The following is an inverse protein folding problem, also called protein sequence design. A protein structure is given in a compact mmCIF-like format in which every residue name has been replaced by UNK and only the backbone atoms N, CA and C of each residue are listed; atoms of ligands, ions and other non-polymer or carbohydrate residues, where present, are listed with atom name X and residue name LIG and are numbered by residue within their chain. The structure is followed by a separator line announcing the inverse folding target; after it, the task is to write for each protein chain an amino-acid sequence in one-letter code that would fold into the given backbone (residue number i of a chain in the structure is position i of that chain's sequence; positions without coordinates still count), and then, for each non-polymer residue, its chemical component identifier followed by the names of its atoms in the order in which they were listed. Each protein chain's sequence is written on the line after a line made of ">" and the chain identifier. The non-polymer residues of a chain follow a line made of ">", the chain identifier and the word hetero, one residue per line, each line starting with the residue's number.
data_IF_761374524099
#
_entry.id   IF_761374524099
#
_cell.length_a   1.000
_cell.length_b   1.000
_cell.length_c   1.000
_cell.angle_alpha   90.00
_cell.angle_beta   90.00
_cell.angle_gamma   90.00
#
_symmetry.space_group_name_H-M   'P 1'
#
loop_
_entity.id
_entity.type
_entity.pdbx_description
1 polymer ?
#
# COMPACT_ATOMS: atom_id res chain seq x y z
N UNK A 1 -9.77 -1.54 17.14
CA UNK A 1 -10.95 -0.69 16.85
C UNK A 1 -11.12 0.73 17.94
N UNK A 2 -11.12 0.48 18.85
CA UNK A 2 -11.19 1.27 20.00
C UNK A 2 -10.52 2.16 19.76
N UNK A 3 -8.50 1.91 20.06
CA UNK A 3 -7.68 2.90 19.98
C UNK A 3 -7.72 3.83 18.50
N UNK A 4 -8.01 2.94 17.57
CA UNK A 4 -8.26 3.58 16.14
C UNK A 4 -9.36 4.72 16.11
N UNK A 5 -10.38 4.39 16.20
CA UNK A 5 -11.62 5.64 16.81
C UNK A 5 -11.14 6.87 17.41
N UNK A 6 -10.11 6.44 18.74
CA UNK A 6 -9.50 7.78 19.11
C UNK A 6 -8.78 8.24 18.37
N UNK A 7 -7.70 7.70 17.39
CA UNK A 7 -6.94 8.26 16.65
C UNK A 7 -7.37 8.82 15.93
N UNK A 8 -8.40 8.60 14.99
CA UNK A 8 -8.81 8.53 13.66
C UNK A 8 -9.84 9.39 13.70
N UNK A 9 -10.75 9.44 14.76
CA UNK A 9 -11.82 10.03 14.79
C UNK A 9 -13.01 8.69 15.00
N UNK A 10 -14.60 9.60 15.00
CA UNK A 10 -15.63 8.58 14.66
C UNK A 10 -15.89 8.21 13.17
N UNK A 11 -15.15 8.53 12.07
CA UNK A 11 -15.28 8.79 10.85
C UNK A 11 -14.73 7.31 10.61
N UNK A 12 -13.85 7.05 11.06
CA UNK A 12 -12.93 5.65 11.23
C UNK A 12 -13.29 4.51 10.64
N UNK A 13 -14.52 4.03 11.67
CA UNK A 13 -15.71 3.04 11.21
C UNK A 13 -16.23 3.17 9.80
N UNK A 14 -17.10 4.12 9.58
CA UNK A 14 -17.65 4.14 8.24
C UNK A 14 -16.66 3.99 7.35
N UNK A 15 -15.80 4.74 7.69
CA UNK A 15 -14.96 5.00 6.58
C UNK A 15 -13.94 3.12 6.13
N UNK A 16 -14.09 2.76 6.86
CA UNK A 16 -13.28 1.34 6.93
C UNK A 16 -14.21 0.37 6.44
N UNK A 17 -15.60 0.51 6.38
CA UNK A 17 -16.76 -0.26 5.96
C UNK A 17 -17.34 0.98 5.16
N UNK A 18 -17.02 1.57 4.40
CA UNK A 18 -17.72 2.26 2.88
C UNK A 18 -17.25 0.84 2.54
N UNK A 19 -18.83 0.97 1.26
CA UNK A 19 -19.02 0.05 0.69
C UNK A 19 -17.94 -0.08 -0.59
N UNK A 20 -17.87 -1.18 -1.30
CA UNK A 20 -16.22 -1.40 -2.36
C UNK A 20 -17.27 -1.76 -3.94
N UNK A 21 -17.11 -1.62 -5.15
CA UNK A 21 -17.38 -2.21 -5.78
C UNK A 21 -16.37 -3.11 -6.35
N UNK A 22 -17.28 -4.38 -6.20
CA UNK A 22 -16.26 -5.47 -6.73
C UNK A 22 -15.89 -5.95 -8.17
N UNK A 23 -15.18 -6.11 -9.07
CA UNK A 23 -14.84 -6.22 -10.22
C UNK A 23 -13.67 -7.07 -10.59
N UNK A 24 -14.13 -7.56 -11.86
CA UNK A 24 -12.49 -8.95 -12.48
C UNK A 24 -12.10 -8.03 -13.22
N UNK A 25 -12.07 -7.22 -13.51
CA UNK A 25 -11.38 -5.92 -13.99
C UNK A 25 -9.86 -5.73 -13.19
N UNK A 26 -10.39 -5.58 -11.89
CA UNK A 26 -9.42 -4.75 -11.15
C UNK A 26 -8.48 -5.99 -10.56
N UNK A 27 -8.76 -6.92 -10.75
CA UNK A 27 -7.58 -8.23 -10.83
C UNK A 27 -6.48 -8.20 -11.63
N UNK A 28 -7.44 -8.10 -12.76
CA UNK A 28 -6.73 -8.18 -14.33
C UNK A 28 -5.89 -6.94 -14.47
N UNK A 29 -5.72 -5.37 -14.23
CA UNK A 29 -5.05 -4.33 -13.91
C UNK A 29 -3.86 -4.78 -13.21
N UNK A 30 -4.13 -6.11 -12.25
CA UNK A 30 -3.57 -5.98 -10.81
C UNK A 30 -2.40 -7.02 -11.06
N UNK A 31 -2.40 -7.97 -12.09
CA UNK A 31 -2.09 -9.48 -12.05
C UNK A 31 -0.40 -9.26 -12.37
N UNK A 32 -0.05 -8.26 -13.41
CA UNK A 32 1.23 -7.05 -13.58
C UNK A 32 2.12 -6.65 -12.49
N UNK A 33 1.84 -6.67 -11.61
CA UNK A 33 2.26 -6.30 -10.08
C UNK A 33 2.38 -7.65 -9.33
N UNK A 34 2.30 -8.66 -9.85
CA UNK A 34 3.10 -10.32 -8.84
C UNK A 34 4.32 -10.30 -9.58
N UNK A 35 4.27 -9.73 -10.43
CA UNK A 35 6.25 -9.67 -11.17
C UNK A 35 7.13 -9.36 -9.83
N UNK A 36 6.57 -8.52 -8.97
CA UNK A 36 7.57 -7.68 -8.09
C UNK A 36 7.53 -8.93 -6.98
N UNK A 37 7.04 -10.64 -6.99
CA UNK A 37 7.15 -11.16 -5.86
C UNK A 37 7.31 -12.53 -6.51
N UNK A 38 7.82 -12.41 -7.66
CA UNK A 38 7.76 -13.44 -8.80
C UNK A 38 9.54 -14.34 -8.56
N UNK A 39 10.36 -13.54 -8.13
CA UNK A 39 11.59 -13.89 -7.82
C UNK A 39 11.83 -14.63 -6.37
N UNK A 40 11.01 -14.17 -5.48
CA UNK A 40 10.95 -14.39 -4.04
C UNK A 40 10.10 -16.12 -4.45
N UNK A 41 9.30 -16.28 -4.28
CA UNK A 41 8.40 -17.40 -5.43
C UNK A 41 9.03 -18.35 -5.58
N UNK A 42 9.86 -18.15 -6.58
CA UNK A 42 10.26 -19.07 -7.42
C UNK A 42 12.05 -19.33 -6.47
N UNK A 43 12.37 -18.88 -6.17
CA UNK A 43 13.50 -19.58 -4.67
C UNK A 43 13.08 -19.98 -3.67
N UNK A 44 11.42 -19.83 -3.34
CA UNK A 44 11.09 -20.42 -2.05
C UNK A 44 10.47 -21.56 -2.55
N UNK A 45 10.25 -21.51 -4.02
CA UNK A 45 9.00 -23.21 -4.60
C UNK A 45 10.34 -23.99 -4.53
N UNK A 46 11.55 -23.48 -5.51
CA UNK A 46 12.67 -24.26 -5.79
C UNK A 46 13.10 -25.15 -4.50
N UNK A 47 12.98 -24.59 -3.53
CA UNK A 47 13.90 -24.90 -2.20
C UNK A 47 12.81 -25.75 -1.60
N UNK A 48 10.99 -25.35 -1.41
CA UNK A 48 10.38 -25.89 -1.18
C UNK A 48 10.38 -27.47 -1.68
N UNK A 49 9.81 -27.54 -2.91
CA UNK A 49 9.87 -29.01 -4.28
C UNK A 49 10.62 -30.11 -3.39
N UNK A 50 12.19 -29.83 -2.96
CA UNK A 50 13.21 -30.63 -2.35
C UNK A 50 13.10 -31.03 -1.05
N UNK A 51 12.03 -29.88 -0.33
CA UNK A 51 12.01 -29.85 1.43
C UNK A 51 10.75 -30.43 2.06
N UNK A 52 9.82 -30.37 1.04
CA UNK A 52 8.54 -31.14 0.86
C UNK A 52 7.58 -31.29 1.84
N UNK A 53 8.66 -32.37 2.42
CA UNK A 53 8.84 -33.78 3.25
C UNK A 53 7.95 -32.46 5.05
N UNK A 54 9.02 -31.75 5.13
CA UNK A 54 9.44 -30.83 5.96
C UNK A 54 8.24 -29.92 6.44
N UNK A 55 7.95 -29.81 8.11
CA UNK A 55 7.15 -28.80 8.59
C UNK A 55 6.72 -27.48 8.31
N UNK A 56 8.58 -27.20 7.70
CA UNK A 56 8.75 -25.22 7.22
C UNK A 56 8.01 -25.79 5.85
N UNK A 57 8.32 -26.54 4.66
CA UNK A 57 7.67 -26.58 3.17
C UNK A 57 6.37 -26.40 3.63
N UNK A 58 5.93 -27.18 4.50
CA UNK A 58 4.33 -27.64 4.69
C UNK A 58 3.54 -25.88 5.07
N UNK A 59 4.40 -25.57 6.33
CA UNK A 59 3.87 -24.24 6.89
C UNK A 59 3.68 -22.69 5.92
N UNK A 60 5.16 -22.94 5.14
CA UNK A 60 5.65 -21.72 4.27
C UNK A 60 4.61 -21.84 2.98
N UNK A 61 4.17 -23.09 2.43
CA UNK A 61 3.18 -24.00 1.85
C UNK A 61 1.53 -23.03 1.75
N UNK A 62 1.19 -23.06 3.10
CA UNK A 62 0.01 -23.03 3.39
C UNK A 62 -0.12 -21.47 3.58
N UNK A 63 1.42 -20.76 3.91
CA UNK A 63 0.81 -19.56 5.04
C UNK A 63 1.09 -18.39 3.31
N UNK A 64 1.89 -18.78 2.71
CA UNK A 64 1.87 -17.93 0.89
C UNK A 64 0.79 -18.32 0.26
N UNK A 65 0.24 -19.46 -0.05
CA UNK A 65 -1.17 -19.95 -0.34
C UNK A 65 -2.32 -19.29 0.08
N UNK A 66 -2.47 -18.99 1.76
CA UNK A 66 -3.32 -18.36 2.06
C UNK A 66 -3.16 -16.96 1.89
N UNK A 67 -1.95 -16.08 2.05
CA UNK A 67 -1.66 -15.01 1.47
C UNK A 67 -2.01 -14.57 -0.23
N UNK A 68 -1.19 -15.10 -0.76
CA UNK A 68 -2.03 -15.00 -2.04
C UNK A 68 -3.17 -15.28 -2.67
N UNK A 69 -4.39 -16.40 -2.08
CA UNK A 69 -5.72 -16.27 -2.08
C UNK A 69 -5.86 -14.98 -1.61
N UNK A 70 -5.50 -14.44 -0.44
CA UNK A 70 -6.36 -13.39 0.55
C UNK A 70 -5.81 -12.02 -0.55
N UNK A 71 -5.03 -12.32 -0.98
CA UNK A 71 -4.49 -10.86 -1.87
C UNK A 71 -4.75 -10.76 -3.14
N UNK A 72 -5.43 -12.13 -3.99
CA UNK A 72 -6.55 -11.84 -5.41
C UNK A 72 -7.75 -11.51 -4.82
N UNK A 73 -8.47 -12.25 -3.66
CA UNK A 73 -9.59 -11.71 -3.05
C UNK A 73 -9.65 -10.41 -2.91
N UNK A 74 -8.83 -9.69 -2.34
CA UNK A 74 -8.91 -8.29 -2.05
C UNK A 74 -8.67 -7.78 -3.07
N UNK A 75 -7.99 -7.79 -4.26
CA UNK A 75 -8.12 -7.33 -5.40
C UNK A 75 -9.00 -7.14 -5.95
N UNK A 76 -10.37 -7.89 -5.73
CA UNK A 76 -11.64 -7.27 -6.23
C UNK A 76 -12.18 -6.09 -6.07
N UNK A 77 -11.75 -6.04 -5.09
CA UNK A 77 -12.51 -4.29 -4.52
C UNK A 77 -11.27 -3.32 -4.78
N UNK A 78 -12.04 -2.39 -5.15
CA UNK A 78 -11.40 -0.92 -5.75
C UNK A 78 -10.59 -0.26 -4.77
N UNK A 79 -9.25 0.27 -5.10
CA UNK A 79 -8.86 1.35 -3.94
C UNK A 79 -8.03 0.14 -2.82
N UNK A 80 -7.97 -0.92 -3.12
CA UNK A 80 -7.20 -1.92 -2.21
C UNK A 80 -5.58 -2.51 -2.50
N UNK A 81 -5.18 -2.05 -4.22
CA UNK A 81 -4.39 -2.65 -4.52
C UNK A 81 -3.31 -2.96 -4.09
N UNK A 82 -2.33 -1.61 -3.60
CA UNK A 82 -0.83 -1.98 -2.85
C UNK A 82 -1.21 -3.05 -1.65
N UNK A 83 -2.15 -2.53 -0.61
CA UNK A 83 -1.95 -3.07 0.57
C UNK A 83 -2.45 -4.35 0.27
N UNK A 84 -2.81 -5.17 -0.74
CA UNK A 84 -3.92 -6.38 -0.76
C UNK A 84 -2.55 -7.40 -0.83
N UNK A 85 -1.18 -6.70 -1.37
CA UNK A 85 0.03 -7.71 -1.10
C UNK A 85 1.04 -7.93 -0.13
N UNK A 86 0.05 -6.92 1.09
CA UNK A 86 1.44 -7.00 1.93
C UNK A 86 1.69 -7.98 2.52
N UNK A 87 0.20 -8.75 2.99
CA UNK A 87 0.62 -10.49 3.90
C UNK A 87 0.79 -11.35 3.15
N UNK A 88 0.78 -10.96 1.33
CA UNK A 88 1.67 -11.75 0.34
C UNK A 88 3.60 -12.05 0.42
N UNK A 89 4.09 -10.67 0.94
CA UNK A 89 5.51 -9.89 1.18
C UNK A 89 5.77 -10.64 2.20
N UNK A 90 4.89 -10.80 3.55
CA UNK A 90 5.48 -10.46 4.35
C UNK A 90 5.88 -12.14 4.13
N UNK A 91 4.34 -13.05 4.35
CA UNK A 91 4.79 -14.37 3.57
C UNK A 91 6.01 -15.20 3.11
N UNK A 92 6.41 -14.03 1.74
CA UNK A 92 7.42 -14.95 1.02
C UNK A 92 8.28 -14.30 1.77
N UNK A 93 8.60 -13.14 2.32
CA UNK A 93 9.83 -12.84 3.40
C UNK A 93 10.57 -13.79 4.36
N UNK A 94 9.33 -14.45 4.77
CA UNK A 94 9.11 -15.92 6.16
C UNK A 94 10.03 -16.89 5.29
N UNK A 95 9.18 -17.15 3.80
CA UNK A 95 9.53 -18.35 3.24
C UNK A 95 11.28 -18.61 2.50
N UNK A 96 11.40 -16.85 2.42
CA UNK A 96 12.79 -16.89 2.32
C UNK A 96 13.63 -16.70 3.03
N UNK A 97 13.71 -16.49 4.27
CA UNK A 97 14.56 -17.05 5.64
C UNK A 97 14.13 -18.13 5.99
N UNK A 98 13.15 -19.06 5.63
CA UNK A 98 13.37 -20.12 5.83
C UNK A 98 14.02 -20.87 4.78
N UNK A 99 13.86 -20.59 3.26
CA UNK A 99 14.96 -21.52 2.56
C UNK A 99 16.38 -21.23 2.55
N UNK A 100 16.70 -19.78 2.95
CA UNK A 100 17.99 -19.85 3.23
C UNK A 100 18.59 -20.45 4.39
N UNK A 101 18.01 -20.77 5.58
CA UNK A 101 18.64 -21.37 6.48
C UNK A 101 18.68 -22.98 6.73
N UNK A 102 17.44 -23.19 5.31
CA UNK A 102 17.27 -24.66 4.96
C UNK A 102 17.99 -25.31 3.58
N UNK A 103 18.61 -24.45 3.27
CA UNK A 103 19.14 -24.27 2.29
C UNK A 103 19.71 -25.86 1.65
N UNK A 104 20.72 -26.24 2.77
CA UNK A 104 21.47 -27.52 2.69
C UNK A 104 20.08 -28.48 2.69
N UNK A 105 18.78 -28.41 2.54
CA UNK A 105 17.88 -29.51 1.75
C UNK A 105 17.42 -29.81 0.23
N UNK A 106 17.75 -28.72 -0.39
CA UNK A 106 18.26 -28.08 -1.64
C UNK A 106 18.74 -29.18 -2.42
N UNK A 107 18.59 -29.40 -3.66
CA UNK A 107 19.41 -30.21 -4.60
C UNK A 107 20.80 -29.76 -4.75
N UNK A 108 20.62 -28.42 -5.19
CA UNK A 108 21.27 -27.21 -5.92
C UNK A 108 22.82 -27.23 -4.87
N UNK A 109 22.06 -27.00 -3.62
CA UNK A 109 23.32 -26.66 -2.61
C UNK A 109 24.13 -28.64 -2.31
N UNK A 110 23.68 -29.61 -2.75
CA UNK A 110 24.22 -30.95 -3.12
C UNK A 110 25.74 -30.44 -3.88
N UNK A 111 25.20 -29.68 -4.68
CA UNK A 111 26.05 -29.74 -6.05
C UNK A 111 27.14 -28.85 -6.03
N UNK A 112 26.75 -27.73 -5.55
CA UNK A 112 27.27 -26.41 -5.56
C UNK A 112 27.95 -25.89 -4.29
N UNK A 113 27.56 -26.55 -2.98
CA UNK A 113 27.67 -25.98 -1.69
C UNK A 113 27.02 -25.15 -1.20
N UNK A 114 26.31 -24.94 0.16
CA UNK A 114 25.43 -24.29 0.45
C UNK A 114 25.49 -22.88 0.76
N UNK A 115 26.75 -22.52 0.71
CA UNK A 115 27.27 -21.05 1.39
C UNK A 115 26.66 -20.88 -0.39
N UNK A 116 27.22 -21.32 -1.21
CA UNK A 116 27.47 -21.03 -3.04
C UNK A 116 25.98 -20.17 -3.27
N UNK A 117 24.92 -21.31 -2.98
CA UNK A 117 23.69 -21.17 -2.85
C UNK A 117 23.26 -19.97 -2.24
N UNK A 118 23.84 -19.69 -1.11
CA UNK A 118 23.48 -18.51 0.08
C UNK A 118 23.54 -17.07 -0.59
N UNK A 119 24.89 -17.42 -1.25
CA UNK A 119 25.54 -15.79 -1.82
C UNK A 119 24.58 -15.25 -3.06
N UNK A 120 24.12 -16.80 -3.96
CA UNK A 120 23.35 -16.69 -5.38
C UNK A 120 22.12 -16.03 -5.14
N UNK A 121 21.67 -16.68 -4.18
CA UNK A 121 20.47 -16.35 -3.42
C UNK A 121 20.58 -14.48 -3.14
N UNK A 122 21.40 -13.86 -2.07
CA UNK A 122 22.02 -13.03 -1.78
C UNK A 122 21.79 -11.82 -2.99
N UNK A 123 22.55 -12.45 -3.95
CA UNK A 123 23.22 -11.60 -4.98
C UNK A 123 21.94 -11.49 -5.87
N UNK A 124 20.90 -12.60 -6.25
CA UNK A 124 19.94 -12.32 -7.03
C UNK A 124 18.57 -11.16 -6.19
N UNK A 125 18.65 -11.38 -4.70
CA UNK A 125 18.01 -10.33 -4.56
C UNK A 125 18.35 -8.73 -4.78
N UNK A 126 19.47 -8.83 -4.18
CA UNK A 126 20.20 -7.55 -4.29
C UNK A 126 20.03 -7.01 -5.57
N UNK A 127 20.25 -7.69 -6.84
CA UNK A 127 20.05 -7.26 -8.40
C UNK A 127 18.67 -6.82 -8.37
N UNK A 128 17.87 -7.61 -7.99
CA UNK A 128 16.37 -7.33 -8.36
C UNK A 128 16.26 -6.06 -6.98
N UNK A 129 16.66 -5.77 -6.09
CA UNK A 129 16.69 -4.59 -5.73
C UNK A 129 17.36 -3.26 -6.02
N UNK A 130 18.34 -3.13 -6.68
CA UNK A 130 18.98 -2.69 -7.61
C UNK A 130 18.15 -1.99 -9.04
N UNK A 131 17.97 -3.84 -10.08
CA UNK A 131 16.73 -3.36 -10.80
C UNK A 131 15.48 -2.57 -10.52
N UNK A 132 15.35 -2.22 -9.14
CA UNK A 132 14.18 -2.04 -9.13
C UNK A 132 13.86 -0.58 -9.19
N UNK A 133 12.86 0.18 -9.97
CA UNK A 133 12.31 1.82 -10.25
C UNK A 133 12.18 2.37 -8.82
N UNK A 134 12.94 1.58 -7.74
CA UNK A 134 11.61 2.40 -6.21
C UNK A 134 12.93 2.39 -5.74
N UNK A 135 14.11 3.28 -6.11
CA UNK A 135 15.19 3.55 -5.23
C UNK A 135 15.02 4.73 -4.45
N UNK A 136 13.86 5.69 -4.00
CA UNK A 136 13.54 6.92 -3.38
C UNK A 136 14.65 6.76 -2.39
N UNK A 137 14.70 6.30 -0.97
CA UNK A 137 15.79 6.11 -0.24
C UNK A 137 17.15 6.12 -0.36
N UNK A 138 17.67 5.64 -1.47
CA UNK A 138 18.95 5.69 -1.66
C UNK A 138 19.33 6.79 -2.51
N UNK A 139 18.31 7.46 -3.06
CA UNK A 139 18.17 8.84 -3.63
C UNK A 139 18.15 9.88 -2.95
N UNK A 140 17.36 9.72 -1.71
CA UNK A 140 17.09 10.57 -1.21
C UNK A 140 19.06 10.67 0.05
N UNK A 141 19.33 9.50 0.22
CA UNK A 141 20.82 9.69 0.52
C UNK A 141 21.42 10.29 -0.64
N UNK A 142 21.79 9.89 -1.27
CA UNK A 142 23.10 9.90 -2.12
C UNK A 142 23.04 10.80 -3.17
N UNK A 143 21.69 11.34 -3.80
CA UNK A 143 21.38 12.49 -5.03
C UNK A 143 20.96 13.97 -3.89
N UNK A 144 21.88 14.57 -4.62
CA UNK A 144 21.85 16.55 -3.82
C UNK A 144 20.23 16.24 -4.59
N UNK A 145 20.16 16.28 -5.79
CA UNK A 145 19.17 16.76 -6.94
C UNK A 145 17.98 16.21 -6.39
N UNK A 146 17.80 15.12 -6.26
CA UNK A 146 16.48 14.27 -5.67
C UNK A 146 16.11 15.01 -4.14
N UNK A 147 17.23 15.52 -3.62
CA UNK A 147 16.58 16.43 -2.26
C UNK A 147 16.03 18.12 -2.80
N UNK A 148 17.07 18.35 -4.06
CA UNK A 148 16.94 19.57 -4.26
C UNK A 148 15.12 19.44 -4.84
N UNK A 149 15.31 18.21 -5.38
CA UNK A 149 13.47 18.46 -5.93
C UNK A 149 12.43 18.11 -5.06
N UNK A 150 12.45 17.56 -3.80
CA UNK A 150 11.59 17.65 -2.71
C UNK A 150 11.53 18.62 -1.84
N UNK A 151 12.61 19.68 -2.09
CA UNK A 151 12.51 21.07 -1.49
C UNK A 151 12.01 21.84 -2.48
N UNK A 152 11.87 22.01 -3.70
CA UNK A 152 11.49 22.62 -4.83
C UNK A 152 9.57 22.01 -4.95
N UNK A 153 9.39 20.51 -4.64
CA UNK A 153 8.11 20.21 -4.49
C UNK A 153 7.37 20.99 -3.09
N UNK A 154 7.95 21.08 -2.29
CA UNK A 154 7.43 21.50 -0.66
C UNK A 154 6.87 22.50 -0.71
N UNK A 155 7.93 23.75 -1.47
CA UNK A 155 8.10 24.75 -1.87
C UNK A 155 6.78 25.40 -2.88
N UNK A 156 6.08 24.74 -3.69
CA UNK A 156 5.60 24.41 -4.89
C UNK A 156 3.68 24.27 -3.93
N UNK A 157 4.16 23.26 -3.03
CA UNK A 157 2.80 22.88 -2.37
C UNK A 157 2.53 23.74 -1.34
N UNK A 158 3.66 24.55 -0.60
CA UNK A 158 3.08 25.62 0.73
C UNK A 158 2.75 26.86 -0.47
N UNK A 159 3.31 27.35 -1.38
CA UNK A 159 2.97 28.56 -2.51
C UNK A 159 1.02 28.45 -2.92
N UNK A 160 1.06 27.11 -3.30
CA UNK A 160 -0.09 26.74 -3.88
C UNK A 160 -1.30 26.65 -2.54
N UNK A 161 -0.89 26.15 -1.49
CA UNK A 161 -1.57 26.39 0.09
C UNK A 161 -2.01 27.31 0.39
N UNK A 162 -0.99 28.70 -0.12
CA UNK A 162 -1.11 30.16 0.07
C UNK A 162 -2.11 30.66 -0.84
N UNK A 163 -2.47 30.68 -1.71
CA UNK A 163 -2.89 30.71 -2.82
C UNK A 163 -4.55 30.48 -2.76
N UNK A 164 -4.88 29.23 -1.78
CA UNK A 164 -5.80 28.49 -1.66
C UNK A 164 -6.72 29.17 -0.38
N UNK A 165 -5.61 29.12 0.43
CA UNK A 165 -6.05 29.84 1.75
C UNK A 165 -6.84 31.06 1.51
N UNK A 166 -6.28 32.08 0.53
CA UNK A 166 -6.96 33.12 0.61
C UNK A 166 -8.38 33.04 0.10
N UNK A 167 -8.63 31.87 -0.76
CA UNK A 167 -9.96 31.71 -1.74
C UNK A 167 -10.89 31.24 -0.67
N UNK A 168 -12.07 31.96 -0.78
CA UNK A 168 -13.46 32.08 0.36
C UNK A 168 -13.72 30.55 0.15
N UNK A 169 -14.52 30.17 1.00
CA UNK A 169 -15.30 29.09 1.00
C UNK A 169 -14.79 27.51 0.83
N UNK A 170 -15.35 26.40 0.57
CA UNK A 170 -14.84 25.33 0.08
C UNK A 170 -14.48 24.91 -1.30
N UNK A 171 -13.34 24.27 -1.15
CA UNK A 171 -12.25 24.15 -2.70
C UNK A 171 -12.44 22.53 -2.68
N UNK A 172 -11.96 22.08 -3.98
CA UNK A 172 -11.44 21.02 -4.33
C UNK A 172 -10.29 21.04 -4.44
N UNK A 173 -8.99 19.98 -3.91
CA UNK A 173 -7.72 20.40 -4.64
C UNK A 173 -7.68 19.08 -5.18
N UNK A 174 -7.10 18.58 -6.51
CA UNK A 174 -6.21 17.26 -6.58
C UNK A 174 -5.66 17.03 -5.81
N UNK A 175 -4.23 17.79 -5.36
CA UNK A 175 -3.40 17.35 -4.51
C UNK A 175 -4.20 17.32 -3.14
N UNK A 176 -4.15 16.88 -2.38
CA UNK A 176 -5.13 16.83 -1.46
C UNK A 176 -3.86 17.20 -0.20
N UNK A 177 -3.05 17.75 0.04
CA UNK A 177 -2.09 17.81 0.70
C UNK A 177 -2.14 19.73 0.38
N UNK A 178 -2.37 20.11 -0.80
CA UNK A 178 -2.51 21.39 -0.89
C UNK A 178 -3.45 22.03 0.10
N UNK A 179 -5.18 21.80 -0.24
CA UNK A 179 -5.97 21.88 0.73
C UNK A 179 -5.66 21.69 1.98
N UNK A 180 -5.04 20.57 2.48
CA UNK A 180 -4.86 20.47 4.18
C UNK A 180 -3.91 21.34 4.50
N UNK A 181 -3.10 21.48 3.67
CA UNK A 181 -1.93 22.75 4.41
C UNK A 181 -2.51 24.52 4.13
N UNK A 182 -3.38 24.24 3.12
CA UNK A 182 -4.33 25.69 3.20
C UNK A 182 -5.26 25.63 4.39
N UNK A 183 -5.52 24.85 5.47
CA UNK A 183 -6.54 24.58 6.55
C UNK A 183 -7.87 24.44 5.76
N UNK A 184 -8.08 24.18 4.92
CA UNK A 184 -9.33 23.88 4.48
C UNK A 184 -10.15 22.82 5.10
N UNK A 185 -11.35 22.26 5.01
CA UNK A 185 -12.06 21.51 6.11
C UNK A 185 -12.11 20.34 4.82
N UNK A 186 -11.84 18.81 5.34
CA UNK A 186 -11.98 17.75 4.36
C UNK A 186 -13.63 17.51 4.65
N UNK A 187 -14.49 18.16 3.89
CA UNK A 187 -15.71 18.17 4.00
C UNK A 187 -15.95 16.67 3.09
N UNK A 188 -15.50 16.34 2.07
CA UNK A 188 -15.88 15.08 1.45
C UNK A 188 -14.69 14.27 0.95
N UNK A 189 -14.83 13.38 1.32
CA UNK A 189 -13.97 12.27 0.50
C UNK A 189 -14.59 11.52 -0.69
N UNK A 190 -13.93 12.34 -1.67
CA UNK A 190 -13.83 11.92 -2.96
C UNK A 190 -13.81 10.51 -3.30
N UNK A 191 -13.05 9.42 -2.92
CA UNK A 191 -13.04 7.77 -2.61
C UNK A 191 -14.85 7.34 -2.38
N UNK A 192 -14.85 7.72 -1.04
CA UNK A 192 -16.04 7.36 -0.99
C UNK A 192 -17.05 7.66 -1.19
N UNK A 193 -17.08 8.35 -1.54
CA UNK A 193 -18.27 9.13 -2.10
C UNK A 193 -18.41 8.79 -3.91
N UNK A 194 -17.56 8.55 -4.48
CA UNK A 194 -17.37 7.55 -5.62
C UNK A 194 -17.70 5.85 -5.99
N UNK A 195 -17.45 6.13 -4.72
CA UNK A 195 -17.65 4.27 -3.93
C UNK A 195 -19.36 3.60 -3.93
N UNK A 196 -19.79 5.22 -3.16
CA UNK A 196 -21.20 5.05 -2.70
C UNK A 196 -22.31 5.65 -4.27
N UNK A 197 -21.93 6.44 -5.02
CA UNK A 197 -22.46 6.19 -6.27
C UNK A 197 -22.26 5.03 -7.36
N UNK A 198 -21.08 4.14 -7.25
CA UNK A 198 -20.68 3.38 -7.96
C UNK A 198 -21.73 2.44 -7.78
N UNK A 199 -21.84 2.12 -6.23
CA UNK A 199 -22.59 1.13 -5.27
C UNK A 199 -23.73 1.08 -5.73
N UNK A 200 -24.21 2.39 -6.37
CA UNK A 200 -26.25 2.61 -6.12
C UNK A 200 -26.00 3.37 -4.43
N UNK A 201 -25.68 3.39 -3.53
CA UNK A 201 -26.12 3.65 -2.46
C UNK A 201 -26.47 5.03 -2.11
N UNK A 202 -25.91 5.98 -2.87
CA UNK A 202 -26.25 7.68 -2.87
C UNK A 202 -26.57 7.77 -5.18
N UNK A 203 -26.69 8.86 -4.78
CA UNK A 203 -26.68 9.65 -6.23
C UNK A 203 -25.91 11.03 -5.89
N UNK A 204 -25.33 11.54 -7.40
CA UNK A 204 -24.97 12.61 -7.54
C UNK A 204 -25.43 13.63 -6.92
N UNK A 205 -26.54 13.51 -6.76
CA UNK A 205 -27.50 14.99 -6.53
C UNK A 205 -27.98 14.63 -5.13
N UNK A 206 -27.20 13.87 -4.10
CA UNK A 206 -27.87 13.50 -2.65
C UNK A 206 -26.39 14.25 -2.59
N UNK A 207 -24.98 13.46 -2.79
CA UNK A 207 -23.73 14.40 -2.30
C UNK A 207 -23.65 15.46 -2.58
N UNK A 208 -24.32 16.79 -3.79
CA UNK A 208 -24.34 18.16 -3.86
C UNK A 208 -25.21 18.69 -2.74
N UNK A 209 -25.75 18.00 -1.79
CA UNK A 209 -26.84 18.14 -0.87
C UNK A 209 -26.08 18.05 0.58
N UNK A 210 -24.99 16.90 0.38
CA UNK A 210 -24.17 16.98 1.52
C UNK A 210 -22.78 18.04 1.93
N UNK A 211 -22.97 18.50 0.47
CA UNK A 211 -21.43 19.97 0.53
C UNK A 211 -22.21 21.17 0.87
N UNK A 212 -23.75 21.34 1.06
CA UNK A 212 -24.39 22.42 1.30
C UNK A 212 -24.15 22.21 3.21
N UNK A 213 -23.80 23.97 3.42
CA UNK A 213 -23.32 23.84 4.62
C UNK A 213 -24.34 23.70 6.13
N UNK A 214 -24.04 22.62 6.44
CA UNK A 214 -24.97 21.69 7.65
C UNK A 214 -24.74 21.79 8.48
N UNK A 215 -24.14 22.84 9.60
CA UNK A 215 -24.00 22.52 10.73
C UNK A 215 -22.86 22.51 11.54
N UNK A 216 -22.57 22.36 12.75
CA UNK A 216 -21.44 22.76 13.65
C UNK A 216 -20.16 21.80 13.29
N UNK A 217 -19.85 20.89 13.23
CA UNK A 217 -19.03 19.68 13.28
C UNK A 217 -17.81 19.81 13.01
N UNK A 218 -17.16 21.27 12.02
CA UNK A 218 -15.95 21.66 12.26
C UNK A 218 -15.36 21.67 13.66
N UNK A 219 -15.78 21.49 14.75
CA UNK A 219 -15.25 21.86 15.79
C UNK A 219 -15.05 20.72 16.98
N UNK A 220 -15.05 19.69 16.58
CA UNK A 220 -14.42 18.55 17.57
C UNK A 220 -13.80 17.84 17.39
N UNK A 221 -12.88 17.56 16.21
CA UNK A 221 -12.56 16.62 16.10
C UNK A 221 -10.76 16.60 16.35
N UNK A 222 -10.31 16.13 17.13
CA UNK A 222 -8.71 16.07 17.08
C UNK A 222 -7.67 16.38 16.26
N UNK A 223 -8.07 16.13 15.54
CA UNK A 223 -7.13 16.82 14.15
C UNK A 223 -6.29 18.25 14.11
N UNK A 224 -6.48 18.43 15.30
CA UNK A 224 -5.77 20.28 15.52
C UNK A 224 -4.34 19.54 15.94
N UNK A 225 -3.71 18.34 16.23
CA UNK A 225 -2.71 18.23 16.69
C UNK A 225 -2.06 18.03 15.64
N UNK A 226 -2.28 18.11 14.03
CA UNK A 226 -1.46 18.08 12.84
C UNK A 226 -1.23 19.64 12.20
N UNK A 227 -1.43 20.55 12.87
CA UNK A 227 -1.43 21.79 12.15
C UNK A 227 -0.49 22.88 13.24
N UNK A 228 0.91 21.89 13.25
CA UNK A 228 2.04 22.37 13.79
C UNK A 228 3.39 21.64 13.07
#
# INVERSE_FOLDING_TARGET
>A
MAACVIVFGTNFIPDLLAPRQFAWSNVLTQIGYLQWSALALVIWAAWAFFDRGSQAAKFTALHIGLALATCILQWFGHGVFGNAKLDLILALAIGLGLTFNRMEASWLAARLGVNRCRDAMIVALLLRLFLSDRQETALLLLSPEFRASLHASELNVMTEARAVAATSGDVACFTKLVCRQAGKPFAVDEFKTDELVATGRTTPADIVALTLPTGPEARTSFSRWWRS
#
